data_IF_559021854547
#
_entry.id   IF_559021854547
#
_cell.length_a   1.000
_cell.length_b   1.000
_cell.length_c   1.000
_cell.angle_alpha   90.00
_cell.angle_beta   90.00
_cell.angle_gamma   90.00
#
_symmetry.space_group_name_H-M   'P 1'
#
loop_
_entity.id
_entity.type
_entity.pdbx_description
1 polymer ?
#
# COMPACT_ATOMS: atom_id res chain seq x y z
N UNK A 1 -10.98 -4.69 -10.26
CA UNK A 1 -10.01 -5.74 -9.70
C UNK A 1 -10.65 -6.08 -8.51
N UNK A 2 -10.55 -7.28 -8.01
CA UNK A 2 -10.85 -8.07 -6.65
C UNK A 2 -9.69 -8.24 -6.16
N UNK A 3 -8.16 -7.69 -6.13
CA UNK A 3 -7.43 -8.39 -5.14
C UNK A 3 -7.29 -7.32 -3.92
N UNK A 4 -6.83 -7.43 -2.71
CA UNK A 4 -6.94 -6.87 -1.44
C UNK A 4 -5.51 -6.07 -1.92
N UNK A 5 -5.34 -4.76 -1.26
CA UNK A 5 -4.60 -4.08 -1.35
C UNK A 5 -3.88 -3.94 0.69
N UNK A 6 -2.57 -4.25 0.50
CA UNK A 6 -1.92 -4.65 1.41
C UNK A 6 -1.09 -3.36 1.40
N UNK A 7 -0.34 -2.82 2.98
CA UNK A 7 0.18 -1.94 3.84
C UNK A 7 1.71 -2.84 3.85
N UNK A 8 2.50 -2.30 3.48
CA UNK A 8 4.17 -3.46 3.94
C UNK A 8 4.85 -2.23 4.33
N UNK A 9 5.16 -2.59 5.82
CA UNK A 9 6.18 -2.03 6.01
C UNK A 9 7.76 -2.68 6.56
N UNK A 10 9.11 -1.86 6.49
CA UNK A 10 9.99 -2.33 6.36
C UNK A 10 10.21 -1.13 7.45
N UNK A 11 10.71 -1.45 8.70
CA UNK A 11 10.84 -0.48 10.04
C UNK A 11 12.62 0.18 9.93
N UNK A 12 13.43 -1.14 9.39
CA UNK A 12 14.85 -0.81 9.26
C UNK A 12 15.11 0.50 8.07
N UNK A 13 14.29 0.13 7.04
CA UNK A 13 14.62 1.28 5.96
C UNK A 13 13.81 2.56 6.67
N UNK A 14 12.55 2.89 7.15
CA UNK A 14 11.45 3.86 7.80
C UNK A 14 10.72 3.63 5.93
N UNK A 15 10.44 2.70 5.38
CA UNK A 15 9.89 2.40 4.16
C UNK A 15 8.13 1.99 4.37
N UNK A 16 7.16 2.52 3.85
CA UNK A 16 5.70 1.70 3.86
C UNK A 16 5.55 1.69 2.69
N UNK A 17 4.54 0.49 2.00
CA UNK A 17 4.29 0.73 0.58
C UNK A 17 2.87 -0.13 0.19
N UNK A 18 2.54 0.89 -0.30
CA UNK A 18 1.01 0.00 -0.41
C UNK A 18 1.01 -0.70 -1.73
N UNK A 19 0.44 -2.11 -2.06
CA UNK A 19 0.21 -2.85 -2.97
C UNK A 19 -0.53 -3.58 -3.02
N UNK A 20 -1.61 -3.71 -4.11
CA UNK A 20 -2.52 -4.39 -4.27
C UNK A 20 -1.77 -6.20 -4.98
N UNK A 21 -0.57 -6.15 -5.44
CA UNK A 21 -0.08 -6.71 -6.60
C UNK A 21 0.67 -8.13 -5.40
N UNK A 22 0.31 -9.33 -6.41
CA UNK A 22 0.72 -10.47 -5.65
C UNK A 22 2.12 -10.85 -5.72
N UNK A 23 3.00 -10.38 -6.52
CA UNK A 23 4.41 -10.67 -6.21
C UNK A 23 5.03 -9.69 -5.55
N UNK A 24 4.61 -9.06 -4.79
CA UNK A 24 4.86 -7.53 -3.74
C UNK A 24 4.99 -8.53 -2.17
N UNK A 25 4.15 -9.47 -2.37
CA UNK A 25 4.24 -10.63 -1.24
C UNK A 25 5.41 -11.49 -0.86
N UNK A 26 6.22 -11.41 -1.81
CA UNK A 26 8.44 -12.01 -1.92
C UNK A 26 8.77 -10.88 -0.46
N UNK A 27 8.71 -9.61 -0.65
CA UNK A 27 9.10 -8.70 -0.14
C UNK A 27 8.89 -9.15 1.55
N UNK A 28 8.13 -10.13 1.90
CA UNK A 28 7.88 -10.53 3.26
C UNK A 28 9.25 -11.57 3.67
N UNK A 29 10.17 -11.82 2.33
CA UNK A 29 11.20 -12.94 2.65
C UNK A 29 12.13 -11.85 2.91
N UNK A 30 12.27 -10.68 2.53
CA UNK A 30 13.45 -9.80 2.80
C UNK A 30 13.16 -9.22 3.61
N UNK A 31 12.35 -9.21 4.76
CA UNK A 31 12.08 -8.47 6.25
C UNK A 31 10.74 -7.56 6.29
N UNK A 32 10.00 -7.19 5.21
CA UNK A 32 8.68 -6.73 5.18
C UNK A 32 7.73 -7.05 6.27
N UNK A 33 6.87 -6.49 6.26
CA UNK A 33 5.35 -6.86 7.21
C UNK A 33 4.43 -6.60 6.78
N UNK A 34 3.60 -7.22 6.69
CA UNK A 34 1.87 -6.77 6.36
C UNK A 34 1.26 -5.82 7.60
N UNK A 35 1.10 -4.74 7.25
CA UNK A 35 0.62 -4.26 8.67
C UNK A 35 -1.33 -3.61 8.79
N UNK A 36 -1.17 -3.98 7.58
CA UNK A 36 -2.95 -3.43 7.12
C UNK A 36 -3.38 -4.29 5.83
N UNK A 37 -4.79 -4.46 5.13
CA UNK A 37 -5.12 -4.48 4.33
C UNK A 37 -6.69 -4.75 3.93
N UNK A 38 -6.83 -3.88 3.15
CA UNK A 38 -8.15 -3.44 2.57
C UNK A 38 -8.54 -3.75 1.06
N UNK A 39 -9.92 -3.56 1.18
CA UNK A 39 -10.46 -4.13 -0.35
C UNK A 39 -10.61 -3.03 -1.29
N UNK A 40 -10.29 -1.39 -0.57
CA UNK A 40 -10.23 -0.31 -1.07
C UNK A 40 -8.68 0.46 -0.79
N UNK A 41 -8.35 0.45 -1.80
CA UNK A 41 -7.21 1.52 -2.48
C UNK A 41 -6.80 2.51 -1.48
N UNK A 42 -8.10 3.27 -1.49
CA UNK A 42 -7.76 4.86 -0.74
C UNK A 42 -7.72 4.29 0.58
N UNK A 43 -8.67 3.58 1.34
CA UNK A 43 -8.41 3.13 2.67
C UNK A 43 -7.36 2.64 3.00
N UNK A 44 -6.53 1.50 2.51
CA UNK A 44 -5.01 0.97 2.52
C UNK A 44 -4.25 2.43 2.47
N UNK A 45 -4.21 3.35 1.44
CA UNK A 45 -2.94 4.58 1.32
C UNK A 45 -3.41 5.53 2.41
N UNK A 46 -4.52 6.13 2.58
CA UNK A 46 -4.58 6.94 4.18
C UNK A 46 -4.24 6.28 5.30
N UNK A 47 -4.49 4.56 5.26
CA UNK A 47 -3.33 3.94 6.62
C UNK A 47 -2.42 4.52 6.78
N UNK A 48 -2.07 4.16 5.61
CA UNK A 48 -0.06 4.26 5.08
C UNK A 48 0.42 5.35 5.73
N UNK A 49 -0.23 6.64 4.45
CA UNK A 49 0.31 7.79 5.09
C UNK A 49 0.16 8.59 6.51
N UNK A 50 -1.08 7.62 7.02
CA UNK A 50 -1.60 8.10 8.43
C UNK A 50 0.09 7.53 9.53
N UNK A 51 0.19 6.48 9.14
CA UNK A 51 1.47 5.68 9.51
C UNK A 51 2.59 6.12 9.47
N UNK A 52 2.80 7.03 8.40
CA UNK A 52 4.19 7.13 7.64
C UNK A 52 4.41 8.84 8.44
N UNK A 53 3.72 9.35 8.22
CA UNK A 53 4.09 10.50 8.93
C UNK A 53 4.00 10.67 10.43
N UNK A 54 3.12 9.67 11.38
CA UNK A 54 3.41 9.22 12.79
C UNK A 54 4.86 9.19 13.14
N UNK A 55 5.74 8.36 11.99
CA UNK A 55 6.96 7.79 12.34
C UNK A 55 8.26 7.79 11.33
N UNK A 56 8.07 9.37 10.26
CA UNK A 56 9.00 10.07 9.98
C UNK A 56 9.24 8.86 8.56
N UNK A 57 8.22 8.14 8.09
CA UNK A 57 8.84 7.20 7.06
C UNK A 57 8.34 7.54 5.77
N UNK A 58 9.24 7.16 4.77
CA UNK A 58 8.72 7.31 3.39
C UNK A 58 7.79 6.43 2.96
N UNK A 59 6.50 6.93 2.43
CA UNK A 59 5.15 6.22 2.00
C UNK A 59 5.71 6.08 0.42
N UNK A 60 5.23 4.73 -0.11
CA UNK A 60 5.23 4.24 -1.70
C UNK A 60 4.00 4.07 -2.12
N UNK A 61 3.70 3.80 -3.47
CA UNK A 61 2.64 3.62 -3.99
C UNK A 61 3.31 3.40 -5.14
N UNK A 62 2.29 2.13 -6.07
CA UNK A 62 2.47 2.47 -7.81
C UNK A 62 1.16 2.94 -8.12
N UNK A 63 1.61 3.88 -8.92
CA UNK A 63 0.43 5.36 -9.42
C UNK A 63 -0.19 4.24 -10.67
N UNK A 64 0.02 3.39 -11.30
CA UNK A 64 -1.25 2.77 -12.60
C UNK A 64 -2.23 2.16 -11.07
N UNK A 65 -1.96 1.83 -10.08
CA UNK A 65 -3.03 0.96 -8.94
C UNK A 65 -3.69 2.56 -8.53
N UNK A 66 -3.56 3.36 -8.40
CA UNK A 66 -3.91 4.96 -8.20
C UNK A 66 -4.69 5.52 -9.16
N UNK A 67 -3.80 5.27 -10.20
CA UNK A 67 -5.05 5.25 -11.62
C UNK A 67 -5.98 4.34 -11.79
N UNK A 68 -5.81 3.21 -11.31
CA UNK A 68 -7.23 2.36 -12.04
C UNK A 68 -8.34 2.65 -11.20
N UNK A 69 -7.83 2.84 -9.67
CA UNK A 69 -8.84 3.43 -8.64
C UNK A 69 -9.77 5.00 -8.83
N UNK A 70 -9.01 5.74 -9.82
CA UNK A 70 -9.57 6.80 -10.16
C UNK A 70 -10.38 6.97 -11.31
N UNK A 71 -9.64 5.87 -12.37
CA UNK A 71 -10.80 5.49 -13.59
C UNK A 71 -12.22 4.66 -12.88
N UNK A 72 -12.19 3.58 -12.37
CA UNK A 72 -13.05 3.11 -11.79
C UNK A 72 -14.22 4.22 -10.73
N UNK A 73 -13.51 5.37 -10.28
CA UNK A 73 -14.55 6.63 -9.72
C UNK A 73 -14.83 7.44 -10.61
N UNK A 74 -14.40 7.39 -11.99
CA UNK A 74 -15.05 8.22 -12.90
C UNK A 74 -16.03 7.43 -14.15
N UNK A 75 -16.12 6.53 -14.09
CA UNK A 75 -17.29 5.83 -14.43
C UNK A 75 -18.63 4.96 -13.80
N UNK A 76 -18.36 5.05 -12.56
CA UNK A 76 -19.73 4.72 -11.66
C UNK A 76 -19.88 5.96 -11.15
#
# INVERSE_FOLDING_TARGET
MTGRYKVFINRKMGRILVSGKSEDLSLIKEGWRIIYEDNDWKNAFEFARDYADKHDYVLEWYLEEESEVLKDAMVN
#
